data_IF_525360642591
#
_entry.id   IF_525360642591
#
_cell.length_a   1.000
_cell.length_b   1.000
_cell.length_c   1.000
_cell.angle_alpha   90.00
_cell.angle_beta   90.00
_cell.angle_gamma   90.00
#
_symmetry.space_group_name_H-M   'P 1'
#
loop_
_entity.id
_entity.type
_entity.pdbx_description
1 polymer ?
#
# COMPACT_ATOMS: atom_id res chain seq x y z
N UNK A 1 -48.16 -52.09 -42.58
CA UNK A 1 -47.17 -53.39 -41.61
C UNK A 1 -45.90 -52.23 -41.43
N UNK A 2 -45.29 -52.28 -40.04
CA UNK A 2 -43.82 -51.88 -39.51
C UNK A 2 -43.72 -50.21 -39.94
N UNK A 3 -44.00 -49.63 -39.15
CA UNK A 3 -43.03 -49.07 -37.49
C UNK A 3 -41.80 -48.80 -38.07
N UNK A 4 -41.22 -47.37 -37.11
CA UNK A 4 -40.17 -46.48 -37.55
C UNK A 4 -40.11 -46.50 -35.73
N UNK A 5 -38.94 -46.91 -35.98
CA UNK A 5 -37.82 -46.91 -34.51
C UNK A 5 -37.51 -45.61 -34.23
N UNK A 6 -37.75 -45.16 -33.21
CA UNK A 6 -36.57 -43.84 -32.23
C UNK A 6 -36.82 -44.09 -31.02
N UNK A 7 -35.26 -44.50 -30.80
CA UNK A 7 -34.90 -44.45 -29.35
C UNK A 7 -34.39 -42.30 -29.14
N UNK A 8 -35.95 -41.94 -27.33
CA UNK A 8 -35.43 -41.11 -27.13
C UNK A 8 -34.20 -40.88 -25.76
N UNK A 9 -33.09 -41.20 -26.18
CA UNK A 9 -31.89 -41.33 -24.92
C UNK A 9 -32.35 -39.66 -23.76
N UNK A 10 -32.25 -40.35 -22.91
CA UNK A 10 -32.38 -39.36 -21.73
C UNK A 10 -30.73 -38.41 -21.57
N UNK A 11 -30.44 -37.19 -21.61
CA UNK A 11 -29.79 -36.18 -21.37
C UNK A 11 -29.72 -36.29 -20.10
N UNK A 12 -28.80 -36.78 -18.94
CA UNK A 12 -28.54 -36.35 -17.72
C UNK A 12 -27.78 -35.13 -17.56
N UNK A 13 -28.19 -33.63 -17.01
CA UNK A 13 -27.56 -32.75 -17.13
C UNK A 13 -26.74 -32.82 -15.61
N UNK A 14 -25.09 -33.03 -15.94
CA UNK A 14 -24.33 -32.43 -14.61
C UNK A 14 -24.70 -31.04 -14.62
N UNK A 15 -25.40 -30.00 -13.94
CA UNK A 15 -24.83 -29.13 -13.20
C UNK A 15 -23.79 -29.01 -12.05
N UNK A 16 -22.76 -28.59 -13.39
CA UNK A 16 -21.74 -28.66 -12.35
C UNK A 16 -21.78 -26.74 -11.72
N UNK A 17 -22.21 -27.03 -10.33
CA UNK A 17 -22.22 -25.66 -9.41
C UNK A 17 -20.99 -25.02 -9.68
N UNK A 18 -20.83 -23.79 -10.56
CA UNK A 18 -19.84 -22.85 -10.19
C UNK A 18 -19.59 -22.40 -9.15
N UNK A 19 -18.69 -22.88 -7.97
CA UNK A 19 -18.31 -22.54 -6.99
C UNK A 19 -17.56 -20.89 -7.45
N UNK A 20 -18.16 -19.90 -7.40
CA UNK A 20 -17.26 -18.53 -7.07
C UNK A 20 -16.14 -18.61 -6.15
N UNK A 21 -15.16 -19.02 -6.44
CA UNK A 21 -14.02 -18.33 -5.81
C UNK A 21 -13.75 -16.94 -5.72
N UNK A 22 -14.22 -16.52 -4.45
CA UNK A 22 -14.00 -15.00 -4.63
C UNK A 22 -12.91 -15.13 -5.00
N UNK A 23 -12.44 -14.26 -5.66
CA UNK A 23 -10.59 -13.99 -6.02
C UNK A 23 -10.47 -13.08 -4.62
N UNK A 24 -10.06 -13.86 -3.54
CA UNK A 24 -9.05 -13.04 -2.69
C UNK A 24 -8.06 -12.50 -3.50
N UNK A 25 -8.43 -10.79 -3.38
CA UNK A 25 -7.56 -9.99 -3.89
C UNK A 25 -6.04 -10.41 -3.26
N UNK A 26 -5.24 -10.05 -3.89
CA UNK A 26 -3.75 -10.21 -3.78
C UNK A 26 -3.06 -9.45 -3.03
N UNK A 27 -3.44 -9.69 -1.17
CA UNK A 27 -3.07 -8.83 -0.55
C UNK A 27 -1.26 -8.64 -0.43
N UNK A 28 -0.90 -7.60 0.26
CA UNK A 28 0.40 -7.64 0.25
C UNK A 28 0.62 -7.11 1.63
N UNK A 29 2.34 -7.50 2.12
CA UNK A 29 2.72 -7.12 3.56
C UNK A 29 3.50 -5.79 3.01
N UNK A 30 3.05 -5.06 4.00
CA UNK A 30 3.79 -3.56 4.05
C UNK A 30 4.79 -3.31 4.36
N UNK A 31 6.46 -2.79 4.78
CA UNK A 31 7.06 -2.81 5.23
C UNK A 31 8.11 -1.54 5.36
N UNK A 32 8.14 -0.90 6.04
CA UNK A 32 9.51 0.11 6.25
C UNK A 32 11.08 -0.23 6.20
N UNK A 33 11.98 -0.12 5.29
CA UNK A 33 13.43 -0.01 5.45
C UNK A 33 13.66 1.50 5.77
N UNK A 34 14.33 1.09 6.58
CA UNK A 34 15.63 2.15 7.67
C UNK A 34 16.85 2.64 7.11
N UNK A 35 17.18 3.22 6.98
CA UNK A 35 18.75 4.00 6.56
C UNK A 35 19.62 5.01 7.29
N UNK A 36 20.52 5.15 7.99
CA UNK A 36 20.92 6.17 8.72
C UNK A 36 21.27 6.62 7.33
N UNK A 37 21.47 8.21 7.40
CA UNK A 37 22.24 9.29 6.22
C UNK A 37 23.39 9.03 6.72
N UNK A 38 24.74 9.07 5.46
CA UNK A 38 26.09 9.67 5.43
C UNK A 38 26.33 10.75 6.09
N UNK A 39 27.33 10.67 7.04
CA UNK A 39 27.99 11.73 7.45
C UNK A 39 26.71 12.41 8.37
N UNK A 40 25.80 11.84 8.43
CA UNK A 40 25.07 12.73 10.13
C UNK A 40 25.05 12.23 11.07
N UNK A 41 26.16 11.33 11.83
CA UNK A 41 26.67 10.75 12.70
C UNK A 41 25.50 10.05 13.50
N UNK A 42 24.53 9.61 12.45
CA UNK A 42 23.30 8.83 12.71
C UNK A 42 21.90 9.26 13.14
N UNK A 43 22.12 10.51 13.17
CA UNK A 43 20.91 12.03 13.34
C UNK A 43 20.06 11.96 12.93
N UNK A 44 20.03 11.51 11.40
CA UNK A 44 18.90 11.70 10.36
C UNK A 44 19.39 9.86 9.36
N UNK A 45 17.46 9.93 9.02
CA UNK A 45 17.42 8.48 8.85
C UNK A 45 16.19 8.92 7.12
N UNK A 46 16.74 8.08 6.47
CA UNK A 46 15.92 7.73 5.56
C UNK A 46 15.02 6.73 5.25
N UNK A 47 13.63 6.80 5.10
CA UNK A 47 12.87 5.68 4.86
C UNK A 47 12.20 5.73 3.87
N UNK A 48 11.55 4.03 3.30
CA UNK A 48 11.43 4.00 2.19
C UNK A 48 10.26 2.60 2.51
N UNK A 49 9.16 2.89 1.65
CA UNK A 49 8.09 1.65 2.04
C UNK A 49 8.27 0.44 0.94
N UNK A 50 8.23 -0.82 1.25
CA UNK A 50 8.25 -1.98 0.54
C UNK A 50 7.27 -2.42 0.11
N UNK A 51 6.38 -2.85 -0.82
CA UNK A 51 4.64 -3.53 -0.81
C UNK A 51 5.27 -4.88 -1.36
N UNK A 52 5.24 -6.03 -0.83
CA UNK A 52 5.79 -7.41 -1.31
C UNK A 52 4.37 -8.62 -0.98
N UNK A 53 3.78 -8.28 -2.18
CA UNK A 53 3.06 -9.89 -2.42
C UNK A 53 2.99 -10.25 -2.12
N UNK A 54 2.10 -11.32 -1.05
CA UNK A 54 1.81 -12.65 -0.28
C UNK A 54 2.46 -13.86 -0.99
N UNK A 55 2.00 -13.76 -2.07
CA UNK A 55 2.43 -14.91 -3.07
C UNK A 55 4.08 -14.94 -3.13
N UNK A 56 4.97 -14.03 -3.07
CA UNK A 56 6.39 -14.35 -3.08
C UNK A 56 7.01 -15.09 -1.65
N UNK A 57 6.24 -15.20 -0.50
CA UNK A 57 6.43 -15.90 0.93
C UNK A 57 6.38 -17.52 0.67
N UNK A 58 6.95 -18.17 1.49
CA UNK A 58 6.55 -19.34 2.04
C UNK A 58 5.35 -18.95 2.92
N UNK A 59 4.59 -20.27 2.76
CA UNK A 59 3.55 -20.46 4.27
C UNK A 59 4.05 -20.07 5.43
N UNK A 60 5.27 -20.50 5.81
CA UNK A 60 6.03 -20.49 6.93
C UNK A 60 6.08 -18.89 7.01
N UNK A 61 6.84 -18.27 6.22
CA UNK A 61 6.90 -16.56 6.47
C UNK A 61 5.37 -15.60 6.54
N UNK A 62 4.56 -16.72 5.66
CA UNK A 62 3.53 -15.41 5.81
C UNK A 62 2.71 -15.68 7.24
N UNK A 63 2.75 -17.60 8.06
CA UNK A 63 2.60 -17.27 9.18
C UNK A 63 3.20 -16.64 9.97
N UNK A 64 4.37 -16.82 10.27
CA UNK A 64 5.39 -15.34 10.79
C UNK A 64 4.65 -14.12 10.44
N UNK A 65 4.71 -13.40 9.60
CA UNK A 65 3.97 -12.32 9.36
C UNK A 65 2.72 -11.95 9.60
N UNK A 66 1.91 -12.93 9.31
CA UNK A 66 0.62 -12.49 10.28
C UNK A 66 0.22 -12.34 11.95
N UNK A 67 1.61 -13.49 11.90
CA UNK A 67 1.05 -13.50 13.35
C UNK A 67 1.85 -12.36 14.27
N UNK A 68 2.58 -11.53 13.57
CA UNK A 68 2.93 -10.27 13.96
C UNK A 68 2.81 -9.33 13.77
N UNK A 69 1.50 -9.51 12.72
CA UNK A 69 0.44 -8.46 12.58
C UNK A 69 -0.41 -8.07 13.51
N UNK A 70 -1.14 -9.60 13.78
CA UNK A 70 -2.30 -9.44 14.75
C UNK A 70 -1.93 -9.04 16.12
N UNK A 71 -0.42 -8.68 16.36
CA UNK A 71 -0.01 -7.91 17.56
C UNK A 71 0.07 -6.48 17.33
N UNK A 72 0.28 -5.80 15.78
CA UNK A 72 0.76 -4.66 16.00
C UNK A 72 -0.02 -3.45 16.47
N UNK A 73 0.63 -2.61 17.23
CA UNK A 73 0.14 -1.18 17.40
C UNK A 73 0.33 0.06 16.70
N UNK A 74 1.39 -0.17 16.12
CA UNK A 74 1.99 0.74 14.98
C UNK A 74 2.99 0.04 14.11
N UNK A 75 3.83 -0.50 14.22
CA UNK A 75 4.84 -1.46 13.44
C UNK A 75 5.63 -2.29 14.12
N UNK A 76 6.58 -3.60 13.63
CA UNK A 76 7.14 -4.06 14.19
C UNK A 76 8.70 -4.11 13.40
N UNK A 77 9.69 -4.11 14.01
CA UNK A 77 11.40 -4.62 13.46
C UNK A 77 10.97 -6.10 13.20
N UNK A 78 11.15 -6.12 12.31
CA UNK A 78 11.32 -7.79 11.79
C UNK A 78 13.29 -7.73 11.58
N UNK A 79 13.90 -9.33 12.45
CA UNK A 79 15.25 -9.19 12.40
C UNK A 79 15.71 -9.81 11.16
N UNK A 80 16.95 -8.91 10.86
CA UNK A 80 18.29 -9.11 9.86
C UNK A 80 18.22 -10.66 9.78
N UNK A 81 18.40 -11.56 10.51
CA UNK A 81 18.55 -12.83 10.52
C UNK A 81 17.06 -13.50 9.42
N UNK A 82 16.16 -12.77 9.30
CA UNK A 82 15.05 -13.36 9.10
C UNK A 82 15.00 -12.59 7.22
N UNK A 83 14.84 -11.30 7.34
CA UNK A 83 14.65 -10.75 6.09
C UNK A 83 15.78 -11.04 5.28
N UNK A 84 17.30 -11.03 5.73
CA UNK A 84 18.24 -10.82 4.99
C UNK A 84 18.39 -12.27 3.94
N UNK A 85 17.18 -13.45 3.90
CA UNK A 85 17.84 -14.34 3.24
C UNK A 85 16.75 -14.57 2.37
N UNK A 86 15.40 -13.88 2.31
CA UNK A 86 14.08 -13.75 2.04
C UNK A 86 14.21 -13.16 0.71
N UNK A 87 13.83 -13.77 -0.55
CA UNK A 87 13.79 -13.12 -2.18
C UNK A 87 12.56 -12.37 -2.82
N UNK A 88 11.61 -12.22 -2.00
CA UNK A 88 10.50 -11.94 -2.26
C UNK A 88 10.53 -10.66 -2.73
N UNK A 89 9.29 -10.21 -4.71
CA UNK A 89 9.82 -9.13 -4.74
C UNK A 89 8.59 -8.39 -4.32
N UNK A 90 9.25 -7.07 -4.57
CA UNK A 90 8.45 -6.13 -3.67
C UNK A 90 8.50 -4.49 -4.82
N UNK A 91 7.21 -3.92 -4.52
CA UNK A 91 7.60 -2.49 -5.27
C UNK A 91 8.35 -1.60 -4.44
N UNK A 92 9.47 -0.93 -4.29
CA UNK A 92 9.80 -0.26 -3.75
C UNK A 92 9.60 1.13 -3.56
N UNK A 93 8.96 2.44 -2.86
CA UNK A 93 8.77 3.56 -2.96
C UNK A 93 9.97 4.04 -1.88
N UNK A 94 10.73 4.58 -2.77
CA UNK A 94 11.53 6.02 -2.13
C UNK A 94 11.54 7.54 -2.80
N UNK A 95 11.82 8.11 -1.98
CA UNK A 95 11.66 9.68 -2.38
C UNK A 95 12.84 10.37 -2.20
N UNK A 96 13.47 11.37 -3.11
CA UNK A 96 14.69 11.99 -3.71
C UNK A 96 14.63 13.24 -3.90
N UNK A 97 15.52 14.31 -3.33
CA UNK A 97 15.54 15.49 -4.23
C UNK A 97 16.52 14.78 -6.12
N UNK A 98 16.13 15.85 -6.97
CA UNK A 98 16.51 15.37 -8.43
C UNK A 98 15.99 16.73 -9.41
N UNK A 99 16.63 16.80 -10.30
CA UNK A 99 16.73 18.30 -11.36
C UNK A 99 15.95 17.87 -12.40
N UNK A 100 14.07 17.48 -11.28
CA UNK A 100 13.19 17.31 -12.25
C UNK A 100 11.60 17.69 -12.16
N UNK A 101 10.88 18.14 -12.41
CA UNK A 101 10.02 18.81 -12.51
C UNK A 101 8.41 17.97 -12.79
N UNK A 102 8.72 16.77 -13.33
CA UNK A 102 7.53 15.79 -13.91
C UNK A 102 6.50 15.73 -13.11
N UNK A 103 5.70 14.89 -12.03
CA UNK A 103 5.33 14.19 -11.03
C UNK A 103 5.52 13.17 -11.08
N UNK A 104 6.48 12.94 -9.76
CA UNK A 104 6.98 11.72 -9.06
C UNK A 104 8.31 11.18 -9.61
N UNK A 105 8.93 12.42 -10.24
CA UNK A 105 10.25 11.80 -11.08
C UNK A 105 11.39 11.66 -9.76
N UNK A 106 11.21 12.07 -8.66
CA UNK A 106 11.95 12.31 -7.63
C UNK A 106 11.23 10.60 -6.95
N UNK A 107 10.27 10.21 -7.03
CA UNK A 107 10.00 8.88 -6.76
C UNK A 107 9.95 7.83 -7.88
N UNK A 108 11.17 7.42 -8.61
CA UNK A 108 11.62 6.16 -9.31
C UNK A 108 10.33 5.17 -9.25
N UNK A 109 9.67 4.79 -10.34
CA UNK A 109 9.12 3.20 -10.34
C UNK A 109 9.51 2.75 -11.87
N UNK A 110 10.23 2.52 -11.38
CA UNK A 110 11.05 1.29 -13.06
C UNK A 110 11.56 -0.35 -12.39
N UNK A 111 11.81 -0.53 -13.17
CA UNK A 111 11.99 -2.15 -12.93
C UNK A 111 13.15 -2.08 -11.80
N UNK A 112 14.17 -1.42 -11.46
CA UNK A 112 14.48 -1.96 -10.13
C UNK A 112 13.95 -1.50 -9.20
N UNK A 113 12.67 -0.83 -8.71
CA UNK A 113 12.18 -0.40 -7.91
C UNK A 113 10.57 -1.37 -8.01
N UNK A 114 10.44 -2.17 -9.00
CA UNK A 114 9.37 -2.74 -9.20
C UNK A 114 9.29 -4.26 -8.93
N UNK A 115 10.68 -4.80 -9.10
CA UNK A 115 10.73 -5.94 -8.65
C UNK A 115 11.98 -5.80 -7.77
N UNK A 116 11.67 -4.90 -6.87
CA UNK A 116 12.66 -5.21 -5.69
C UNK A 116 12.69 -6.33 -4.46
N UNK A 117 13.70 -7.10 -4.58
CA UNK A 117 13.60 -8.40 -3.79
C UNK A 117 14.37 -7.40 -1.79
N UNK A 118 13.11 -8.20 -1.09
CA UNK A 118 13.31 -8.25 -0.08
C UNK A 118 14.69 -8.15 0.87
N UNK A 119 15.70 -8.69 0.49
CA UNK A 119 17.08 -8.92 0.65
C UNK A 119 18.01 -7.96 0.51
N UNK A 120 17.39 -7.01 -0.56
CA UNK A 120 18.16 -5.92 -1.07
C UNK A 120 19.02 -5.00 0.10
N UNK A 121 20.19 -4.88 -0.45
CA UNK A 121 20.71 -3.64 0.75
C UNK A 121 20.96 -2.14 -0.24
N UNK A 122 19.71 -2.17 -1.02
CA UNK A 122 19.76 -0.93 -1.79
C UNK A 122 18.60 0.12 -1.27
N UNK A 123 18.84 1.36 -1.47
CA UNK A 123 18.00 2.44 -1.42
C UNK A 123 18.10 3.47 -2.56
N UNK A 124 16.50 4.14 -3.03
CA UNK A 124 16.66 5.00 -4.20
C UNK A 124 18.10 6.30 -4.26
N UNK A 125 17.85 6.80 -2.90
CA UNK A 125 19.13 7.72 -2.68
C UNK A 125 20.88 7.36 -2.34
N UNK A 126 21.43 8.11 -3.19
CA UNK A 126 22.78 7.79 -2.98
C UNK A 126 23.79 7.93 -1.81
N UNK A 127 23.17 8.57 -0.42
CA UNK A 127 24.02 8.99 0.33
C UNK A 127 23.21 7.92 1.87
N UNK A 128 22.55 7.34 1.48
CA UNK A 128 21.67 5.98 2.35
C UNK A 128 23.06 5.40 2.90
N UNK A 129 23.40 5.06 4.07
CA UNK A 129 23.98 3.41 4.45
C UNK A 129 23.32 2.60 4.18
N UNK A 130 23.50 2.15 3.40
CA UNK A 130 22.34 0.62 2.86
C UNK A 130 22.93 -0.82 3.79
N UNK A 131 24.37 -0.29 4.53
CA UNK A 131 24.85 -1.76 5.46
C UNK A 131 24.09 -1.86 6.79
N UNK A 132 23.55 -0.70 6.96
CA UNK A 132 22.91 -0.26 8.29
C UNK A 132 21.17 -0.38 8.07
N UNK A 133 20.61 -1.08 6.75
CA UNK A 133 19.38 -1.33 6.61
C UNK A 133 18.64 -2.07 8.12
N UNK A 134 17.82 -1.44 8.79
CA UNK A 134 16.85 -1.62 9.48
C UNK A 134 15.19 -2.33 8.70
N UNK A 135 14.29 -3.16 8.88
CA UNK A 135 13.28 -3.46 8.25
C UNK A 135 11.96 -3.78 9.33
N UNK A 136 10.92 -2.81 8.90
CA UNK A 136 9.61 -2.77 9.89
C UNK A 136 8.43 -3.46 9.35
N UNK A 137 7.60 -4.27 9.53
CA UNK A 137 6.72 -4.95 9.06
C UNK A 137 5.44 -3.39 9.82
N UNK A 138 4.76 -3.26 9.15
CA UNK A 138 3.42 -1.59 9.27
C UNK A 138 2.15 -2.57 9.45
N UNK A 139 2.31 -3.95 8.66
CA UNK A 139 0.66 -4.50 8.11
C UNK A 139 0.41 -4.98 6.73
N UNK A 140 -0.61 -5.17 6.35
CA UNK A 140 -1.15 -5.86 5.21
C UNK A 140 -1.80 -4.69 4.49
N UNK A 141 -1.54 -4.61 3.11
CA UNK A 141 -2.14 -3.58 1.93
C UNK A 141 -3.90 -3.61 1.87
N UNK A 142 -4.39 -4.64 2.47
CA UNK A 142 -5.90 -4.96 2.50
C UNK A 142 -5.64 -5.75 0.13
N UNK A 143 -6.80 -4.92 -0.64
CA UNK A 143 -6.53 -5.61 -1.73
C UNK A 143 -6.07 -4.27 -2.78
N UNK A 144 -5.19 -3.34 -2.14
CA UNK A 144 -4.10 -2.21 -2.55
C UNK A 144 -2.90 -2.77 -2.93
N UNK A 145 -2.17 -3.14 -4.14
CA UNK A 145 -1.39 -4.09 -4.44
C UNK A 145 -0.45 -2.06 -4.31
N UNK A 146 0.92 -2.57 -4.77
CA UNK A 146 1.95 -1.57 -5.17
C UNK A 146 1.89 -0.86 -5.97
N UNK A 147 1.09 -1.31 -7.38
CA UNK A 147 0.75 -0.41 -8.21
C UNK A 147 -0.08 0.74 -8.24
N UNK A 148 -1.54 0.15 -7.77
CA UNK A 148 -2.05 1.12 -7.24
C UNK A 148 -1.64 1.92 -6.14
N UNK A 149 -0.76 1.91 -5.32
CA UNK A 149 -0.25 2.96 -4.56
C UNK A 149 0.40 3.74 -5.46
N UNK A 150 1.16 3.69 -6.20
CA UNK A 150 2.35 4.21 -7.16
C UNK A 150 1.38 5.46 -8.33
N UNK A 151 -0.23 4.94 -8.36
CA UNK A 151 -0.93 5.54 -9.44
C UNK A 151 -1.42 6.35 -8.31
N UNK A 152 -2.28 6.07 -7.36
CA UNK A 152 -3.04 6.99 -6.87
C UNK A 152 -1.69 8.10 -6.03
N UNK A 153 -0.42 7.97 -5.58
CA UNK A 153 0.14 9.12 -5.91
C UNK A 153 1.14 10.06 -7.22
N UNK A 154 1.26 9.16 -8.51
CA UNK A 154 1.22 9.92 -9.37
C UNK A 154 1.06 9.89 -10.49
N UNK A 155 -0.33 9.46 -10.65
CA UNK A 155 -1.19 9.88 -11.84
C UNK A 155 -1.89 10.98 -12.15
N UNK A 156 -1.71 11.87 -13.32
CA UNK A 156 -2.20 13.08 -13.35
C UNK A 156 -3.64 13.33 -13.88
N UNK A 157 -4.43 12.27 -13.69
CA UNK A 157 -5.87 12.29 -13.79
C UNK A 157 -6.45 12.87 -12.59
N UNK A 158 -5.60 13.10 -11.35
CA UNK A 158 -6.34 13.43 -10.14
C UNK A 158 -5.50 14.44 -9.14
N UNK A 159 -5.62 15.23 -8.55
CA UNK A 159 -5.90 15.99 -7.91
C UNK A 159 -4.04 15.43 -6.59
N UNK A 160 -3.18 16.23 -6.40
CA UNK A 160 -1.87 15.51 -5.80
C UNK A 160 -2.29 15.47 -4.23
N UNK A 161 -1.74 13.81 -4.00
CA UNK A 161 -1.91 13.61 -2.82
C UNK A 161 -0.36 13.80 -1.98
N UNK A 162 -0.79 14.94 -0.97
CA UNK A 162 0.53 16.00 -0.71
C UNK A 162 1.04 16.38 -1.71
N UNK A 163 2.14 15.48 -2.12
CA UNK A 163 2.92 16.89 -3.53
C UNK A 163 2.84 16.05 -4.76
N UNK A 164 3.47 16.97 -5.65
CA UNK A 164 3.88 15.95 -6.75
C UNK A 164 4.91 15.23 -6.66
N UNK A 165 5.70 15.05 -5.84
CA UNK A 165 7.22 14.14 -5.44
C UNK A 165 7.66 14.44 -6.79
N UNK A 166 7.54 15.74 -7.21
CA UNK A 166 9.04 16.41 -7.88
C UNK A 166 10.26 16.39 -7.30
N UNK A 167 11.27 15.92 -8.18
CA UNK A 167 12.39 16.16 -7.65
C UNK A 167 13.03 17.09 -7.12
N UNK A 168 12.49 18.22 -7.73
CA UNK A 168 12.41 19.84 -7.33
C UNK A 168 11.42 19.72 -6.16
N UNK A 169 10.46 19.32 -5.92
CA UNK A 169 9.51 19.58 -4.94
C UNK A 169 10.31 19.53 -3.52
N UNK A 170 11.31 18.41 -3.18
CA UNK A 170 12.05 18.05 -2.46
C UNK A 170 12.54 18.89 -1.39
N UNK A 171 12.39 19.22 -0.11
CA UNK A 171 12.56 19.98 1.01
C UNK A 171 13.16 19.42 2.27
N UNK A 172 14.11 19.29 2.86
CA UNK A 172 14.59 18.19 3.97
C UNK A 172 13.81 18.22 4.86
N UNK A 173 12.85 19.14 5.37
CA UNK A 173 12.34 19.96 6.48
C UNK A 173 10.65 19.38 6.21
N UNK A 174 10.33 19.97 5.12
CA UNK A 174 8.65 19.87 4.74
C UNK A 174 8.09 19.24 4.03
N UNK A 175 8.59 18.24 2.96
CA UNK A 175 8.38 17.28 1.63
C UNK A 175 9.70 16.73 1.68
N UNK A 176 9.89 15.64 2.17
CA UNK A 176 11.08 14.95 1.88
C UNK A 176 10.88 13.15 2.13
N UNK A 177 11.87 12.42 1.94
CA UNK A 177 11.76 10.62 2.26
C UNK A 177 10.66 10.24 3.11
N UNK A 178 10.87 10.92 4.32
CA UNK A 178 9.65 10.27 5.41
C UNK A 178 8.26 10.65 5.37
N UNK A 179 8.03 11.78 4.92
CA UNK A 179 6.87 13.03 4.39
C UNK A 179 6.37 11.80 3.65
N UNK A 180 6.51 11.34 2.61
CA UNK A 180 6.34 10.75 1.34
C UNK A 180 6.32 9.06 1.96
N UNK A 181 6.57 8.49 2.71
CA UNK A 181 6.83 7.43 3.56
C UNK A 181 5.47 7.52 4.21
N UNK A 182 4.99 8.30 4.91
CA UNK A 182 3.68 8.62 5.90
C UNK A 182 2.69 8.63 4.96
N UNK A 183 2.60 9.70 3.46
CA UNK A 183 1.72 9.63 2.83
C UNK A 183 1.69 8.49 2.27
N UNK A 184 2.50 7.56 2.13
CA UNK A 184 2.17 5.92 1.41
C UNK A 184 1.46 5.25 2.43
N UNK A 185 2.30 4.91 3.86
CA UNK A 185 1.52 4.17 4.76
C UNK A 185 0.06 4.85 5.44
N UNK A 186 0.08 6.13 5.75
CA UNK A 186 -1.08 6.64 6.81
C UNK A 186 -2.16 6.88 5.43
N UNK A 187 -1.92 7.99 4.25
CA UNK A 187 -2.97 7.74 3.75
C UNK A 187 -3.62 7.19 2.36
N UNK A 188 -2.44 6.23 2.16
CA UNK A 188 -2.75 5.11 0.93
C UNK A 188 -3.13 3.97 1.70
N UNK A 189 -2.68 3.48 2.37
CA UNK A 189 -3.01 2.08 2.83
C UNK A 189 -3.65 2.30 4.21
N UNK A 190 -3.47 2.98 4.94
CA UNK A 190 -5.00 3.72 5.94
C UNK A 190 -3.64 2.47 7.36
N UNK A 191 -2.55 2.73 7.17
CA UNK A 191 -1.33 2.19 8.49
C UNK A 191 -1.03 3.24 9.37
N UNK A 192 -0.40 3.05 10.21
CA UNK A 192 0.50 4.18 11.36
C UNK A 192 1.45 4.97 10.32
N UNK A 193 1.33 6.02 10.71
CA UNK A 193 2.05 7.23 10.50
C UNK A 193 3.35 7.40 11.55
N UNK A 194 3.21 6.31 12.48
CA UNK A 194 4.46 6.78 13.08
C UNK A 194 5.88 6.03 12.65
N UNK A 195 7.03 6.37 12.89
CA UNK A 195 8.27 5.68 12.21
C UNK A 195 9.29 5.66 13.45
N UNK A 196 9.96 4.71 13.53
CA UNK A 196 11.13 4.28 14.29
C UNK A 196 12.20 4.82 14.49
N UNK A 197 12.34 6.00 15.82
CA UNK A 197 12.85 6.84 15.70
C UNK A 197 13.98 7.43 14.82
N UNK A 198 13.66 8.45 14.28
CA UNK A 198 13.61 9.34 13.19
C UNK A 198 14.39 10.52 13.47
N UNK A 199 14.39 10.85 15.00
CA UNK A 199 14.49 12.41 15.23
C UNK A 199 14.22 13.56 14.57
N UNK A 200 14.92 14.22 14.22
CA UNK A 200 14.00 15.60 13.81
C UNK A 200 14.10 15.95 12.40
N UNK A 201 14.22 14.30 11.71
CA UNK A 201 13.60 14.28 10.72
C UNK A 201 12.31 13.75 10.30
N UNK A 202 11.28 13.80 11.42
CA UNK A 202 10.36 13.29 11.32
C UNK A 202 9.39 14.57 11.63
N UNK A 203 9.29 15.68 11.61
CA UNK A 203 8.44 16.84 11.96
C UNK A 203 7.47 17.22 11.62
N UNK A 204 6.66 16.15 10.36
CA UNK A 204 5.51 16.67 9.28
C UNK A 204 4.54 15.71 10.01
N UNK A 205 3.73 15.82 10.52
CA UNK A 205 2.12 15.29 10.60
C UNK A 205 1.38 15.35 9.01
N UNK A 206 1.00 14.02 8.32
CA UNK A 206 0.77 14.31 6.74
C UNK A 206 -0.84 13.91 6.76
N UNK A 207 -1.45 14.75 6.24
CA UNK A 207 -3.33 15.01 5.99
C UNK A 207 -3.38 14.72 4.69
N UNK A 208 -4.21 13.77 4.85
CA UNK A 208 -5.12 12.65 4.18
C UNK A 208 -6.20 13.41 2.83
N UNK A 209 -6.23 14.76 3.10
CA UNK A 209 -7.49 15.29 2.60
C UNK A 209 -7.90 15.64 1.03
N UNK A 210 -5.98 15.85 0.38
CA UNK A 210 -5.99 15.71 -0.89
C UNK A 210 -5.32 14.46 -1.56
N UNK A 211 -5.79 13.28 -0.99
CA UNK A 211 -5.49 12.08 -1.19
C UNK A 211 -6.44 11.40 -1.72
N UNK A 212 -6.76 10.89 -3.54
CA UNK A 212 -7.77 10.93 -4.32
C UNK A 212 -8.36 9.64 -3.50
N UNK A 213 -7.79 8.64 -2.95
CA UNK A 213 -8.67 7.47 -2.57
C UNK A 213 -9.64 7.82 -1.07
N UNK A 214 -9.57 8.73 -0.58
CA UNK A 214 -10.52 9.45 0.24
C UNK A 214 -11.71 10.25 -0.75
N UNK A 215 -11.23 11.00 -1.58
CA UNK A 215 -12.58 11.22 -2.56
C UNK A 215 -14.01 9.96 -3.37
N UNK A 216 -13.30 9.01 -2.87
CA UNK A 216 -14.42 8.11 -3.60
C UNK A 216 -14.82 7.02 -2.45
N UNK A 217 -14.75 7.26 -1.51
CA UNK A 217 -15.09 6.39 -0.34
C UNK A 217 -16.05 7.28 0.71
N UNK A 218 -15.54 8.69 1.05
CA UNK A 218 -16.50 9.54 1.50
C UNK A 218 -18.11 8.99 1.25
N UNK A 219 -19.03 8.78 1.93
CA UNK A 219 -20.38 8.43 1.38
C UNK A 219 -20.56 9.89 0.70
N UNK A 220 -20.97 9.59 -0.36
CA UNK A 220 -21.37 10.93 -1.27
C UNK A 220 -22.62 11.16 -0.50
N UNK A 221 -22.87 13.10 -0.34
CA UNK A 221 -23.58 13.56 0.80
C UNK A 221 -25.22 13.26 0.15
N UNK A 222 -25.53 12.56 -0.98
CA UNK A 222 -26.45 12.02 -1.57
C UNK A 222 -27.07 11.16 -0.66
N UNK A 223 -26.70 10.65 0.33
CA UNK A 223 -27.06 9.10 1.42
C UNK A 223 -28.25 9.94 2.20
N UNK A 224 -27.42 11.49 2.17
CA UNK A 224 -28.34 12.05 3.75
C UNK A 224 -29.34 12.52 3.73
N UNK A 225 -29.60 13.09 1.92
CA UNK A 225 -30.63 13.47 1.85
C UNK A 225 -31.87 12.21 1.93
N UNK A 226 -31.68 11.39 1.28
CA UNK A 226 -32.59 10.38 1.05
C UNK A 226 -33.25 9.60 2.56
N UNK A 227 -32.18 9.78 3.56
CA UNK A 227 -32.39 8.94 4.75
C UNK A 227 -33.29 10.23 5.91
N UNK A 228 -33.33 11.70 5.65
CA UNK A 228 -33.98 12.55 5.71
C UNK A 228 -35.22 12.94 5.67
N UNK A 229 -35.79 13.01 4.29
CA UNK A 229 -37.01 12.68 3.92
C UNK A 229 -37.79 11.43 4.01
N UNK A 230 -37.37 10.32 4.26
CA UNK A 230 -38.11 9.18 4.87
C UNK A 230 -38.36 9.13 6.05
N UNK A 231 -37.57 9.62 7.08
CA UNK A 231 -38.42 10.50 8.50
C UNK A 231 -39.60 11.38 8.55
N UNK A 232 -39.80 12.03 7.60
CA UNK A 232 -41.07 13.13 7.90
C UNK A 232 -42.43 12.56 7.23
N UNK A 233 -42.67 11.46 6.43
CA UNK A 233 -44.13 10.52 6.27
C UNK A 233 -43.68 9.55 7.35
N UNK A 234 -44.10 9.39 8.43
CA UNK A 234 -44.32 8.18 9.26
C UNK A 234 -45.47 9.01 10.35
N UNK A 235 -45.03 10.55 10.55
CA UNK A 235 -46.13 10.68 11.69
C UNK A 235 -47.32 11.60 11.39
N UNK A 236 -48.45 10.93 10.75
CA UNK A 236 -49.77 11.02 10.83
C UNK A 236 -50.95 10.17 10.52
N UNK A 237 -50.75 9.34 11.95
CA UNK A 237 -51.77 8.46 11.85
C UNK A 237 -52.19 8.08 13.21
N UNK A 238 -53.03 9.25 14.42
CA UNK A 238 -52.75 8.99 15.50
C UNK A 238 -54.13 9.91 16.24
N UNK A 239 -55.72 10.39 15.33
CA UNK A 239 -56.59 10.20 16.64
C UNK A 239 -57.75 10.80 15.61
#
# INVERSE_FOLDING_TARGET
MSVWSLLVGILAICLVSATSSSEAGSTSYVFLQKFPLANTGGWIFHTEVLVCPQEGFSLEDQKYLDGSIASLTDFAEIPTTWWSSRTANCIEFGYGGAPCTERCCGAPHKDPETHFPLNEKRAVIGNADTEQKSLYLYGNSGNKTGDFAYHALCDTSHETCWSNWAGVDYNPLTNNCNTFTSTILHCIYGLSEKKPNLGPSDMVTVTCDKCPIYMNNSPTQDTVNERMMLRHSSATSGI
#
